data_IF_013124273013
#
_entry.id   IF_013124273013
#
_cell.length_a   1.000
_cell.length_b   1.000
_cell.length_c   1.000
_cell.angle_alpha   90.00
_cell.angle_beta   90.00
_cell.angle_gamma   90.00
#
_symmetry.space_group_name_H-M   'P 1'
#
loop_
_entity.id
_entity.type
_entity.pdbx_description
1 polymer ?
#
# COMPACT_ATOMS: atom_id res chain seq x y z
N UNK A 1 -5.77 -2.46 -7.39
CA UNK A 1 -5.56 -1.16 -6.94
C UNK A 1 -6.64 -0.61 -6.07
N UNK A 2 -5.22 -0.54 -5.12
CA UNK A 2 -5.72 0.13 -3.33
C UNK A 2 -4.34 -0.09 -2.88
N UNK A 3 -3.71 0.92 -2.15
CA UNK A 3 -2.67 0.28 -0.62
C UNK A 3 -3.34 1.26 0.10
N UNK A 4 -3.30 0.78 1.27
CA UNK A 4 -3.92 1.64 2.56
C UNK A 4 -3.21 0.87 3.77
N UNK A 5 -2.63 1.79 4.71
CA UNK A 5 -1.09 1.57 5.60
C UNK A 5 -1.88 2.40 6.91
N UNK A 6 -1.73 1.69 8.06
CA UNK A 6 -2.09 2.18 9.59
C UNK A 6 -0.79 1.86 10.59
N UNK A 7 -0.44 2.49 11.45
CA UNK A 7 0.42 2.15 12.24
C UNK A 7 0.06 2.83 13.35
N UNK A 8 0.67 2.05 14.44
CA UNK A 8 0.24 1.99 16.06
C UNK A 8 1.62 2.33 16.68
N UNK A 9 1.82 3.57 17.52
CA UNK A 9 3.25 4.22 17.96
C UNK A 9 2.62 4.15 19.43
N UNK A 10 3.53 4.40 20.35
CA UNK A 10 3.08 4.67 21.53
C UNK A 10 2.62 6.06 21.95
N UNK A 11 2.82 6.89 21.19
CA UNK A 11 2.66 8.83 20.96
C UNK A 11 1.00 8.42 20.05
N UNK A 12 0.62 7.46 19.11
CA UNK A 12 -0.71 8.16 18.63
C UNK A 12 -0.91 7.11 17.53
N UNK A 13 -1.69 7.09 16.41
CA UNK A 13 -2.38 6.21 15.33
C UNK A 13 -1.63 7.77 14.26
N UNK A 14 -1.24 6.35 13.13
CA UNK A 14 -1.14 7.28 11.60
C UNK A 14 -1.97 6.19 10.57
N UNK A 15 -2.52 6.85 10.08
CA UNK A 15 -3.11 6.54 8.75
C UNK A 15 -2.84 7.02 7.42
N UNK A 16 -2.53 6.29 6.36
CA UNK A 16 -2.31 6.55 5.04
C UNK A 16 -3.20 5.52 4.03
N UNK A 17 -3.95 6.34 3.26
CA UNK A 17 -4.87 5.29 2.02
C UNK A 17 -4.87 6.44 0.45
N UNK A 18 -4.14 5.38 -0.12
CA UNK A 18 -4.45 5.84 -1.56
C UNK A 18 -6.30 6.21 -2.03
N UNK A 19 -6.60 6.92 -3.28
CA UNK A 19 -8.07 6.66 -3.25
C UNK A 19 -8.14 6.42 -5.03
N UNK A 20 -7.32 5.66 -5.85
CA UNK A 20 -7.17 5.43 -6.90
C UNK A 20 -8.37 3.98 -6.75
N UNK A 21 -9.10 4.26 -7.49
CA UNK A 21 -9.96 2.77 -7.41
C UNK A 21 -10.70 2.09 -8.97
N UNK A 22 -10.56 0.43 -8.85
CA UNK A 22 -10.64 0.28 -10.38
C UNK A 22 -12.65 0.42 -9.93
N UNK A 23 -13.32 1.09 -10.30
CA UNK A 23 -14.77 0.84 -10.61
C UNK A 23 -15.06 -0.03 -12.13
N UNK A 24 -14.26 -0.33 -13.11
CA UNK A 24 -14.72 -1.31 -13.96
C UNK A 24 -14.14 -1.34 -14.59
N UNK A 25 -13.97 -2.40 -16.02
CA UNK A 25 -13.60 -2.75 -17.14
C UNK A 25 -13.36 -0.82 -17.89
N UNK A 26 -11.91 -0.31 -17.76
CA UNK A 26 -11.71 1.43 -18.33
C UNK A 26 -12.23 1.88 -17.00
N UNK A 27 -12.94 1.69 -15.77
CA UNK A 27 -13.02 2.62 -15.26
C UNK A 27 -12.01 2.99 -14.16
N UNK A 28 -11.06 4.01 -14.04
CA UNK A 28 -10.45 4.13 -13.04
C UNK A 28 -10.90 5.29 -12.21
N UNK A 29 -11.46 5.71 -11.50
CA UNK A 29 -11.38 6.68 -10.94
C UNK A 29 -11.08 7.12 -9.33
N UNK A 30 -11.38 8.03 -8.66
CA UNK A 30 -11.02 8.66 -7.62
C UNK A 30 -12.19 8.26 -6.54
N UNK A 31 -12.10 7.66 -5.12
CA UNK A 31 -12.82 7.10 -4.05
C UNK A 31 -11.92 7.16 -3.19
N UNK A 32 -12.56 8.09 -1.84
CA UNK A 32 -12.06 7.88 -0.93
C UNK A 32 -11.67 6.76 -0.07
N UNK A 33 -11.24 6.27 0.07
CA UNK A 33 -11.00 4.70 1.39
C UNK A 33 -10.59 5.14 2.71
N UNK A 34 -10.78 5.90 3.51
CA UNK A 34 -10.60 6.61 4.88
C UNK A 34 -11.66 7.06 4.95
N UNK A 35 -12.67 6.34 5.94
CA UNK A 35 -13.87 7.01 7.03
C UNK A 35 -13.38 6.74 8.22
N UNK A 36 -14.19 8.64 8.58
CA UNK A 36 -13.68 8.58 10.14
C UNK A 36 -15.43 8.68 10.89
N UNK A 37 -15.55 8.13 11.92
CA UNK A 37 -16.58 8.08 13.21
C UNK A 37 -15.89 8.66 14.69
N UNK A 38 -16.21 10.25 14.31
CA UNK A 38 -15.73 10.83 15.60
C UNK A 38 -17.12 11.10 16.46
N UNK A 39 -16.89 11.25 17.92
CA UNK A 39 -17.44 12.02 18.95
C UNK A 39 -16.80 12.76 19.74
N UNK A 40 -16.41 14.05 19.75
CA UNK A 40 -14.93 14.75 20.03
C UNK A 40 -15.35 14.54 21.81
N UNK A 41 -13.97 14.33 21.82
CA UNK A 41 -13.54 13.95 23.84
C UNK A 41 -14.64 12.75 24.40
N UNK A 42 -14.84 11.60 23.28
CA UNK A 42 -15.39 10.53 23.82
C UNK A 42 -14.52 9.26 22.49
N UNK A 43 -14.43 9.45 21.46
CA UNK A 43 -14.23 8.30 20.61
C UNK A 43 -13.49 9.36 19.14
N UNK A 44 -12.64 8.61 18.49
CA UNK A 44 -12.49 8.51 17.51
C UNK A 44 -11.81 6.74 16.59
N UNK A 45 -12.68 6.63 15.79
CA UNK A 45 -12.82 5.33 14.72
C UNK A 45 -12.21 5.48 13.57
N UNK A 46 -11.07 4.88 12.99
CA UNK A 46 -10.95 5.67 11.30
C UNK A 46 -10.76 4.16 10.71
N UNK A 47 -11.77 3.87 9.54
CA UNK A 47 -11.85 2.43 8.95
C UNK A 47 -10.63 2.55 7.62
N UNK A 48 -10.61 2.15 6.97
CA UNK A 48 -9.50 2.00 5.93
C UNK A 48 -10.05 0.89 5.22
N UNK A 49 -10.22 0.69 3.89
CA UNK A 49 -11.18 -0.37 2.83
C UNK A 49 -10.41 -0.17 1.59
N UNK A 50 -10.10 -1.64 1.59
CA UNK A 50 -9.78 -2.25 0.37
C UNK A 50 -10.07 -3.32 -0.24
N UNK A 51 -10.04 -3.55 -1.78
CA UNK A 51 -10.92 -4.74 -2.46
C UNK A 51 -11.79 -4.48 -3.10
N UNK A 52 -13.45 -4.96 -3.59
CA UNK A 52 -14.39 -5.00 -4.37
C UNK A 52 -14.88 -3.34 -3.82
N UNK A 53 -14.79 -2.24 -4.37
CA UNK A 53 -15.73 -1.16 -4.14
C UNK A 53 -17.02 -0.95 -3.91
N UNK A 54 -17.48 -1.78 -4.29
CA UNK A 54 -19.33 -2.13 -4.03
C UNK A 54 -19.13 -3.17 -2.56
N UNK A 55 -18.81 -3.63 -2.40
CA UNK A 55 -18.88 -4.48 -1.31
C UNK A 55 -18.26 -3.63 0.35
N UNK A 56 -16.92 -2.77 -0.39
CA UNK A 56 -16.77 -2.07 0.89
C UNK A 56 -17.33 -0.77 1.17
N UNK A 57 -18.30 -0.19 -0.17
CA UNK A 57 -19.18 0.71 0.18
C UNK A 57 -20.37 0.23 0.96
N UNK A 58 -20.84 -0.79 0.20
CA UNK A 58 -21.89 -1.59 1.52
C UNK A 58 -21.66 -1.68 2.96
N UNK A 59 -20.49 -2.28 2.97
CA UNK A 59 -19.62 -2.36 4.70
C UNK A 59 -20.00 -1.00 4.92
N UNK A 60 -19.18 0.06 4.72
CA UNK A 60 -19.47 1.38 5.08
C UNK A 60 -20.83 2.27 5.77
N UNK A 61 -21.81 1.56 4.53
CA UNK A 61 -23.02 2.01 4.56
C UNK A 61 -23.90 1.56 5.42
N UNK A 62 -23.69 -0.38 6.46
CA UNK A 62 -24.18 -0.93 7.39
C UNK A 62 -23.64 0.09 8.41
N UNK A 63 -22.29 0.65 8.54
CA UNK A 63 -21.84 0.67 9.85
C UNK A 63 -22.49 2.38 9.85
N UNK A 64 -23.19 2.88 9.11
CA UNK A 64 -23.33 4.77 9.27
C UNK A 64 -24.51 4.54 9.45
N UNK A 65 -25.38 4.15 8.90
CA UNK A 65 -26.94 4.49 8.40
C UNK A 65 -27.43 2.90 9.13
N UNK A 66 -27.52 2.79 10.32
CA UNK A 66 -28.25 1.49 11.05
C UNK A 66 -29.62 1.21 10.11
N UNK A 67 -30.13 0.08 10.09
CA UNK A 67 -31.50 0.10 9.58
C UNK A 67 -32.22 0.05 11.11
N UNK A 68 -31.63 -0.37 12.02
CA UNK A 68 -32.29 -0.66 13.53
C UNK A 68 -31.49 -0.19 14.48
N UNK A 69 -32.43 0.84 15.56
CA UNK A 69 -31.65 1.36 16.42
C UNK A 69 -31.09 0.90 17.75
N UNK A 70 -31.63 -0.77 17.44
CA UNK A 70 -30.98 -1.42 18.98
C UNK A 70 -29.45 -2.05 18.18
N UNK A 71 -28.90 -1.83 17.07
CA UNK A 71 -27.78 -2.43 16.06
C UNK A 71 -26.70 -1.52 17.12
N UNK A 72 -25.32 -2.17 17.76
CA UNK A 72 -24.84 -1.61 17.78
C UNK A 72 -23.83 -0.86 17.03
N UNK A 73 -23.27 0.66 16.79
CA UNK A 73 -22.87 1.26 15.64
C UNK A 73 -21.59 1.58 16.37
N UNK A 74 -20.57 2.32 15.50
CA UNK A 74 -19.16 3.07 15.82
C UNK A 74 -19.78 3.74 16.96
N UNK A 75 -20.82 4.56 17.07
CA UNK A 75 -20.88 5.54 18.02
C UNK A 75 -21.75 4.88 19.79
N UNK A 76 -21.49 3.90 19.57
CA UNK A 76 -22.32 3.40 21.18
C UNK A 76 -21.62 2.20 21.37
N UNK A 77 -20.74 1.41 20.42
CA UNK A 77 -20.07 0.16 21.40
C UNK A 77 -18.99 0.56 21.98
N UNK A 78 -18.80 -0.43 23.12
CA UNK A 78 -18.17 -0.34 24.14
C UNK A 78 -16.88 -0.10 24.21
N UNK A 79 -16.14 -0.77 23.22
CA UNK A 79 -14.47 -0.93 23.15
C UNK A 79 -14.31 -0.82 21.75
N UNK A 80 -13.19 -1.02 21.37
CA UNK A 80 -12.25 -1.24 20.26
C UNK A 80 -12.35 -2.67 19.67
N UNK A 81 -12.59 -3.79 20.67
CA UNK A 81 -12.82 -5.10 20.26
C UNK A 81 -14.36 -5.07 20.05
N UNK A 82 -14.98 -4.67 20.05
CA UNK A 82 -16.62 -4.62 19.90
C UNK A 82 -16.59 -4.14 18.44
N UNK A 83 -15.64 -2.73 18.17
CA UNK A 83 -15.89 -2.16 17.14
C UNK A 83 -15.58 -3.07 16.35
N UNK A 84 -14.24 -3.74 16.00
CA UNK A 84 -13.81 -4.69 15.24
C UNK A 84 -14.59 -6.12 15.35
N UNK A 85 -15.60 -6.52 16.21
CA UNK A 85 -16.50 -7.53 15.12
C UNK A 85 -17.60 -6.96 14.89
N UNK A 86 -18.18 -5.61 15.42
CA UNK A 86 -19.10 -4.82 14.52
C UNK A 86 -18.90 -4.69 13.14
N UNK A 87 -17.66 -4.20 12.81
CA UNK A 87 -17.04 -4.42 10.90
C UNK A 87 -16.91 -5.68 10.50
N UNK A 88 -17.04 -6.68 11.25
CA UNK A 88 -16.10 -8.27 11.10
C UNK A 88 -17.94 -8.40 10.69
N UNK A 89 -19.29 -8.24 11.34
CA UNK A 89 -20.38 -8.53 10.56
C UNK A 89 -20.98 -7.76 9.88
N UNK A 90 -20.93 -6.94 9.72
CA UNK A 90 -21.17 -5.90 8.39
C UNK A 90 -20.50 -6.58 7.36
N UNK A 91 -19.36 -7.36 7.16
CA UNK A 91 -18.91 -7.62 6.38
C UNK A 91 -19.29 -9.03 5.37
N UNK A 92 -19.82 -9.96 6.94
CA UNK A 92 -20.44 -10.93 6.43
C UNK A 92 -21.78 -10.77 6.49
N UNK A 93 -22.57 -9.98 7.07
CA UNK A 93 -23.77 -9.29 6.29
C UNK A 93 -24.04 -8.67 4.76
N UNK A 94 -22.43 -8.09 4.03
CA UNK A 94 -22.69 -7.80 2.69
C UNK A 94 -22.32 -9.06 1.90
N UNK A 95 -21.54 -10.36 2.53
CA UNK A 95 -21.41 -11.51 2.13
C UNK A 95 -22.35 -12.06 1.78
N UNK A 96 -23.60 -12.29 2.54
CA UNK A 96 -24.67 -12.94 2.28
C UNK A 96 -26.00 -12.30 1.56
N UNK A 97 -25.60 -10.99 1.47
CA UNK A 97 -25.74 -10.30 -0.16
C UNK A 97 -26.03 -10.62 -1.13
N UNK A 98 -24.79 -10.95 -1.34
CA UNK A 98 -24.20 -10.82 -2.58
C UNK A 98 -23.17 -12.13 -2.99
N UNK A 99 -22.78 -12.88 -2.06
CA UNK A 99 -22.08 -14.30 -2.51
C UNK A 99 -22.67 -15.20 -3.85
N UNK A 100 -23.99 -15.07 -3.68
CA UNK A 100 -24.84 -15.57 -5.00
C UNK A 100 -24.55 -14.66 -6.44
N UNK A 101 -24.68 -14.04 -6.42
CA UNK A 101 -24.61 -12.75 -8.03
C UNK A 101 -23.74 -12.93 -8.29
N UNK A 102 -22.21 -13.03 -7.28
CA UNK A 102 -21.06 -12.41 -7.18
C UNK A 102 -20.26 -14.01 -8.33
N UNK A 103 -20.47 -15.25 -7.14
CA UNK A 103 -20.27 -16.23 -8.09
C UNK A 103 -20.70 -17.11 -8.88
N UNK A 104 -22.19 -16.54 -9.51
CA UNK A 104 -22.81 -16.63 -10.85
C UNK A 104 -22.12 -15.99 -11.84
N UNK A 105 -21.56 -14.96 -11.51
CA UNK A 105 -20.31 -13.58 -12.90
C UNK A 105 -19.16 -14.32 -12.50
N UNK A 106 -18.91 -15.21 -11.61
CA UNK A 106 -17.42 -15.94 -11.69
C UNK A 106 -16.34 -14.95 -10.93
N UNK A 107 -16.92 -13.35 -9.79
CA UNK A 107 -16.74 -12.64 -9.23
C UNK A 107 -15.95 -13.21 -7.78
N UNK A 108 -14.41 -13.35 -7.25
CA UNK A 108 -14.15 -13.85 -5.92
C UNK A 108 -14.72 -12.37 -4.90
N UNK A 109 -15.22 -13.00 -3.93
CA UNK A 109 -15.67 -11.73 -2.64
C UNK A 109 -14.09 -11.35 -2.22
N UNK A 110 -13.95 -10.37 -2.25
CA UNK A 110 -13.21 -9.40 -1.98
C UNK A 110 -12.83 -8.11 -1.61
N UNK A 111 -13.10 -8.11 0.10
CA UNK A 111 -13.09 -6.99 0.76
C UNK A 111 -11.80 -7.06 2.15
N UNK A 112 -11.33 -5.85 2.54
CA UNK A 112 -10.30 -5.87 3.39
C UNK A 112 -10.17 -4.61 4.11
N UNK A 113 -10.24 -4.99 5.47
CA UNK A 113 -10.35 -3.56 6.71
C UNK A 113 -9.56 -3.34 7.43
N UNK A 114 -8.73 -1.99 7.79
CA UNK A 114 -7.80 -1.98 8.85
C UNK A 114 -9.00 -0.74 9.58
N UNK A 115 -9.02 -0.89 11.23
CA UNK A 115 -10.20 -0.11 11.87
C UNK A 115 -8.76 0.20 13.14
N UNK A 116 -8.54 1.30 13.84
CA UNK A 116 -7.73 1.79 14.56
C UNK A 116 -8.51 2.70 15.27
N UNK A 117 -8.30 3.54 16.76
CA UNK A 117 -8.92 4.07 17.07
C UNK A 117 -8.75 4.29 19.11
N UNK A 118 -9.29 5.09 19.54
CA UNK A 118 -9.60 5.08 20.46
C UNK A 118 -10.98 5.70 21.48
N UNK A 119 -11.17 4.71 22.34
CA UNK A 119 -11.86 5.48 22.91
C UNK A 119 -12.16 5.75 24.68
N UNK A 120 -12.75 6.81 25.45
CA UNK A 120 -12.13 7.56 26.32
C UNK A 120 -12.20 6.16 27.37
N UNK A 121 -11.23 6.85 28.38
CA UNK A 121 -11.00 5.84 29.36
C UNK A 121 -10.11 4.40 28.94
N UNK A 122 -10.29 3.94 27.50
CA UNK A 122 -9.28 2.68 26.95
C UNK A 122 -7.82 3.28 26.11
N UNK A 123 -7.17 1.94 26.36
CA UNK A 123 -5.99 2.46 25.33
C UNK A 123 -6.41 2.25 23.33
N UNK A 124 -5.57 3.10 23.22
CA UNK A 124 -5.50 3.30 21.39
C UNK A 124 -5.34 1.59 20.84
N UNK A 125 -6.16 0.96 19.89
CA UNK A 125 -5.75 -0.32 19.18
C UNK A 125 -6.50 -0.05 17.80
N UNK A 126 -5.74 -1.16 16.81
CA UNK A 126 -5.71 -1.07 15.56
C UNK A 126 -5.84 -2.60 15.32
N UNK A 127 -6.59 -2.81 14.39
CA UNK A 127 -7.11 -4.37 13.56
C UNK A 127 -6.99 -4.53 12.08
N UNK A 128 -6.81 -5.74 11.63
CA UNK A 128 -7.04 -5.90 10.48
C UNK A 128 -7.99 -6.89 10.42
N UNK A 129 -9.14 -6.50 9.65
CA UNK A 129 -10.23 -7.41 9.23
C UNK A 129 -10.20 -7.83 8.03
N UNK A 130 -10.77 -9.61 7.79
CA UNK A 130 -10.33 -10.23 6.79
C UNK A 130 -11.95 -10.34 6.10
N UNK A 131 -11.79 -10.58 4.82
CA UNK A 131 -13.04 -10.82 3.89
C UNK A 131 -14.05 -11.78 4.94
N UNK A 132 -13.76 -13.15 6.05
CA UNK A 132 -14.28 -14.00 6.37
C UNK A 132 -14.86 -12.70 7.85
N UNK A 133 -14.72 -11.85 8.18
CA UNK A 133 -14.71 -10.87 9.56
C UNK A 133 -14.25 -11.61 10.19
N UNK A 134 -13.53 -12.37 10.34
CA UNK A 134 -12.50 -12.44 11.71
C UNK A 134 -11.38 -11.49 11.03
N UNK A 135 -10.61 -10.99 12.72
CA UNK A 135 -9.43 -10.04 12.67
C UNK A 135 -8.53 -10.70 13.44
N UNK A 136 -7.14 -10.06 13.56
CA UNK A 136 -6.17 -9.66 14.00
C UNK A 136 -5.77 -8.16 14.95
N UNK A 137 -4.97 -7.91 15.81
CA UNK A 137 -4.95 -6.81 16.44
C UNK A 137 -3.11 -6.64 16.30
N UNK A 138 -2.58 -5.40 16.13
CA UNK A 138 -1.95 -4.90 16.27
C UNK A 138 -0.82 -5.11 17.82
N UNK A 139 -0.20 -5.84 17.69
CA UNK A 139 1.17 -5.33 19.27
C UNK A 139 2.05 -4.60 18.71
N UNK A 140 3.03 -4.86 19.82
CA UNK A 140 4.28 -3.82 19.75
C UNK A 140 5.26 -4.47 18.71
N UNK A 141 5.21 -5.74 18.86
CA UNK A 141 6.22 -6.34 17.68
C UNK A 141 5.60 -6.51 16.12
N UNK A 142 4.47 -6.18 16.04
CA UNK A 142 3.74 -5.81 14.72
C UNK A 142 2.78 -4.75 15.16
N UNK A 143 3.35 -3.63 14.75
CA UNK A 143 2.74 -2.32 14.88
C UNK A 143 2.12 -1.65 13.71
N UNK A 144 1.59 -2.11 12.93
CA UNK A 144 1.20 -1.70 11.73
C UNK A 144 0.51 -2.89 10.56
N UNK A 145 -0.86 -2.50 9.87
CA UNK A 145 -1.25 -3.60 8.60
C UNK A 145 -1.11 -2.54 7.76
N UNK A 146 -1.46 -3.24 6.55
CA UNK A 146 -1.67 -2.84 5.60
C UNK A 146 -2.11 -3.83 4.83
N UNK A 147 -3.07 -3.08 3.96
CA UNK A 147 -4.12 -3.97 2.92
C UNK A 147 -3.90 -3.03 1.38
N UNK A 148 -4.44 -3.89 0.35
CA UNK A 148 -4.27 -3.90 -1.12
C UNK A 148 -2.83 -4.23 -1.67
N UNK A 149 -2.23 -3.65 -2.15
CA UNK A 149 -0.87 -3.62 -2.80
C UNK A 149 0.46 -3.35 -1.73
N UNK A 150 0.11 -4.32 -0.63
CA UNK A 150 1.12 -4.26 0.40
C UNK A 150 2.43 -4.30 0.10
N UNK A 151 3.07 -5.03 -0.85
CA UNK A 151 4.36 -5.53 -1.04
C UNK A 151 5.46 -4.70 -1.01
N UNK A 152 5.10 -3.52 -2.05
CA UNK A 152 6.47 -2.52 -2.44
C UNK A 152 7.14 -1.03 -1.65
N UNK A 153 5.60 -1.29 -0.76
CA UNK A 153 6.00 -0.37 0.10
C UNK A 153 6.61 -0.97 1.91
N UNK A 154 6.53 -2.24 1.75
CA UNK A 154 6.53 -3.05 2.89
C UNK A 154 8.01 -2.80 4.01
N UNK A 155 9.37 -3.06 2.92
CA UNK A 155 10.70 -3.16 3.39
C UNK A 155 11.58 -1.77 4.29
N UNK A 156 10.49 -0.78 3.81
CA UNK A 156 11.23 0.47 4.44
C UNK A 156 9.87 0.26 6.06
N UNK A 157 9.30 0.13 5.91
CA UNK A 157 8.22 -0.47 7.44
C UNK A 157 9.27 -1.18 8.51
N UNK A 158 9.36 -2.02 7.65
CA UNK A 158 10.18 -3.03 7.99
C UNK A 158 11.59 -2.77 8.97
N UNK A 159 12.04 -2.22 8.19
CA UNK A 159 13.35 -1.19 8.63
C UNK A 159 13.26 -0.27 9.62
N UNK A 160 12.55 0.33 9.47
CA UNK A 160 12.62 1.78 10.17
C UNK A 160 11.37 2.08 11.54
N UNK A 161 10.12 1.31 11.39
CA UNK A 161 9.21 1.84 12.02
C UNK A 161 9.40 1.18 13.39
N UNK A 162 9.19 1.88 14.92
CA UNK A 162 9.57 1.16 15.66
C UNK A 162 8.31 1.93 16.82
N UNK A 163 7.81 1.18 17.78
CA UNK A 163 6.86 1.63 18.85
C UNK A 163 7.31 2.87 19.35
N UNK A 164 8.27 3.26 19.84
CA UNK A 164 8.54 4.61 20.26
C UNK A 164 8.76 5.64 19.06
N UNK A 165 8.61 5.13 18.29
CA UNK A 165 9.31 6.32 17.00
C UNK A 165 7.84 7.89 17.69
N UNK A 166 8.81 9.07 17.00
CA UNK A 166 7.09 10.29 16.99
C UNK A 166 6.51 10.02 16.06
N UNK A 167 5.32 10.81 16.16
CA UNK A 167 4.13 10.04 15.18
C UNK A 167 4.39 10.99 13.68
N UNK A 168 5.62 12.23 13.65
CA UNK A 168 6.12 12.95 12.38
C UNK A 168 6.75 12.21 11.76
N UNK A 169 7.59 11.12 12.57
CA UNK A 169 8.48 10.39 12.06
C UNK A 169 7.47 8.89 10.85
N UNK A 170 6.66 8.24 11.65
CA UNK A 170 5.74 7.20 11.53
C UNK A 170 5.08 8.01 10.13
N UNK A 171 4.49 8.92 10.19
CA UNK A 171 4.00 10.08 9.13
C UNK A 171 4.73 10.01 7.59
N UNK A 172 6.20 10.43 8.12
CA UNK A 172 6.96 10.35 6.77
C UNK A 172 7.45 9.14 6.90
N UNK A 173 7.20 7.78 7.58
CA UNK A 173 7.72 6.67 6.94
C UNK A 173 6.67 5.77 5.96
N UNK A 174 5.22 6.45 6.22
CA UNK A 174 4.28 6.02 5.93
C UNK A 174 4.34 6.71 4.36
N UNK A 175 4.43 7.88 3.99
CA UNK A 175 4.01 9.04 2.92
C UNK A 175 5.85 8.02 2.10
N UNK A 176 7.18 7.48 2.70
CA UNK A 176 8.24 6.69 1.84
C UNK A 176 7.65 5.60 1.40
N UNK A 177 6.83 4.64 2.06
CA UNK A 177 6.48 3.49 2.47
C UNK A 177 5.12 4.11 0.70
N UNK A 178 4.53 4.49 0.50
CA UNK A 178 3.54 5.41 -0.48
C UNK A 178 4.25 5.78 -1.85
N UNK A 179 5.54 6.44 -1.52
CA UNK A 179 6.39 6.82 -2.57
C UNK A 179 7.00 5.79 -3.35
N UNK A 180 6.96 4.48 -2.86
CA UNK A 180 7.75 3.52 -3.25
C UNK A 180 6.72 2.55 -4.03
N UNK A 181 5.65 2.24 -3.39
CA UNK A 181 4.07 1.79 -4.09
C UNK A 181 3.64 2.34 -5.40
N UNK A 182 3.42 4.07 -5.59
CA UNK A 182 3.00 4.52 -6.30
C UNK A 182 4.18 4.40 -7.62
N UNK A 183 5.06 4.35 -8.01
CA UNK A 183 6.54 4.19 -8.27
C UNK A 183 6.45 2.87 -9.04
N UNK A 184 5.76 1.34 -8.21
CA UNK A 184 5.75 0.42 -8.50
C UNK A 184 4.58 -0.25 -9.29
N UNK A 185 3.78 0.17 -9.04
CA UNK A 185 2.26 0.14 -9.23
C UNK A 185 1.23 1.00 -9.65
N UNK A 186 0.75 1.07 -10.78
CA UNK A 186 0.01 1.84 -11.58
C UNK A 186 -1.25 1.63 -10.65
N UNK A 187 -2.05 1.01 -9.99
CA UNK A 187 -2.64 0.53 -9.42
C UNK A 187 -3.46 1.26 -8.33
N UNK A 188 -2.13 2.11 -7.71
CA UNK A 188 -2.45 2.71 -6.57
C UNK A 188 -2.20 4.23 -7.04
N UNK A 189 -2.68 4.89 -6.76
CA UNK A 189 -2.58 6.95 -6.77
C UNK A 189 -3.54 7.71 -6.00
N UNK A 190 -2.64 8.98 -6.11
CA UNK A 190 -3.13 10.10 -6.31
C UNK A 190 -4.39 10.29 -6.20
N UNK A 191 -5.10 11.20 -5.39
CA UNK A 191 -4.90 12.03 -4.13
C UNK A 191 -4.58 11.05 -2.98
N UNK A 192 -4.18 11.33 -2.03
CA UNK A 192 -3.88 10.40 -0.22
C UNK A 192 -4.49 11.00 0.16
N UNK A 193 -5.04 10.49 1.67
CA UNK A 193 -5.41 11.15 2.98
C UNK A 193 -4.67 10.25 3.95
N UNK A 194 -3.63 11.51 4.40
CA UNK A 194 -3.00 11.55 5.59
C UNK A 194 -4.12 12.03 6.62
N UNK A 195 -3.99 11.00 7.99
CA UNK A 195 -4.45 11.14 9.43
C UNK A 195 -3.02 10.86 9.92
N UNK A 196 -3.39 12.12 11.28
CA UNK A 196 -2.49 11.39 12.48
C UNK A 196 -3.35 11.87 13.80
N UNK A 197 -3.26 10.63 15.00
CA UNK A 197 -4.12 10.78 16.00
C UNK A 197 -3.42 10.61 16.61
N UNK A 198 -3.14 11.46 17.51
CA UNK A 198 -2.42 11.87 18.89
C UNK A 198 -3.35 11.02 19.95
N UNK A 199 -2.54 10.34 20.61
CA UNK A 199 -2.84 9.39 22.10
C UNK A 199 -3.56 10.43 23.12
N UNK A 200 -4.98 9.86 23.26
CA UNK A 200 -5.80 10.88 24.42
C UNK A 200 -6.42 11.91 24.20
N UNK A 201 -6.46 12.17 22.95
CA UNK A 201 -6.44 13.46 22.14
C UNK A 201 -8.51 13.44 21.57
N UNK A 202 -8.72 12.61 21.67
CA UNK A 202 -10.18 11.81 21.30
C UNK A 202 -10.97 12.71 19.98
N UNK A 203 -10.31 13.21 19.52
CA UNK A 203 -10.93 14.02 18.24
C UNK A 203 -9.66 14.13 17.20
N UNK A 204 -10.25 14.73 16.26
CA UNK A 204 -9.19 14.44 14.94
C UNK A 204 -8.47 16.20 14.70
N UNK A 205 -7.13 16.26 14.91
CA UNK A 205 -6.37 17.41 14.57
C UNK A 205 -5.53 17.91 13.53
N UNK A 206 -5.46 16.37 12.88
CA UNK A 206 -4.18 16.31 11.62
C UNK A 206 -4.45 15.48 10.64
N UNK A 207 -4.94 16.38 9.46
CA UNK A 207 -5.80 15.73 8.19
C UNK A 207 -4.91 16.29 6.91
N UNK A 208 -4.51 15.81 6.09
CA UNK A 208 -3.74 16.42 5.34
C UNK A 208 -4.41 15.36 3.42
N UNK A 209 -4.54 15.99 2.59
CA UNK A 209 -5.33 15.33 1.65
C UNK A 209 -4.10 16.07 0.53
N UNK A 210 -3.01 14.88 0.11
CA UNK A 210 -1.97 14.76 -0.32
C UNK A 210 -2.03 14.05 -2.15
N UNK A 211 -2.08 15.97 -2.94
CA UNK A 211 -2.26 15.66 -4.13
C UNK A 211 -0.74 15.81 -5.51
N UNK A 212 -0.89 15.92 -6.55
CA UNK A 212 0.21 15.93 -7.58
C UNK A 212 1.10 17.09 -6.92
N UNK A 213 -0.03 18.27 -6.56
CA UNK A 213 0.91 19.84 -6.14
C UNK A 213 1.23 19.86 -4.72
N UNK A 214 1.39 18.96 -4.05
CA UNK A 214 1.65 18.81 -2.89
C UNK A 214 3.48 18.63 -2.64
N UNK A 215 3.50 20.18 -2.32
CA UNK A 215 5.42 20.35 -2.18
C UNK A 215 6.12 19.43 -1.43
N UNK A 216 5.43 19.27 0.01
CA UNK A 216 6.44 17.87 0.45
C UNK A 216 6.09 17.12 0.21
N UNK A 217 5.35 16.68 -0.44
CA UNK A 217 5.39 15.23 -0.85
C UNK A 217 6.55 15.12 -1.95
N UNK A 218 6.35 16.15 -2.88
CA UNK A 218 6.98 16.39 -3.86
C UNK A 218 8.74 16.25 -3.14
N UNK A 219 9.03 17.15 -2.47
CA UNK A 219 10.12 17.08 -1.23
C UNK A 219 10.01 15.55 -1.56
N UNK A 220 9.66 14.63 -0.53
CA UNK A 220 10.10 13.44 -0.30
C UNK A 220 10.79 12.61 -1.42
N UNK A 221 9.67 12.55 -2.15
CA UNK A 221 10.12 12.13 -3.31
C UNK A 221 11.55 11.75 -4.30
N UNK A 222 11.51 13.48 -4.42
CA UNK A 222 13.15 13.82 -4.90
C UNK A 222 14.28 13.72 -3.98
N UNK A 223 14.18 14.02 -2.61
CA UNK A 223 14.99 13.95 -1.71
C UNK A 223 15.45 12.30 -1.90
N UNK A 224 14.26 11.74 -1.35
CA UNK A 224 14.44 10.43 -0.71
C UNK A 224 15.42 9.32 -2.06
N UNK A 225 14.67 9.52 -3.01
CA UNK A 225 15.59 9.21 -4.42
C UNK A 225 16.68 9.51 -4.63
N UNK A 226 17.33 10.40 -4.44
CA UNK A 226 18.52 11.14 -4.43
C UNK A 226 19.29 10.32 -3.43
N UNK A 227 18.98 10.64 -2.28
CA UNK A 227 19.86 9.97 -0.88
C UNK A 227 19.62 8.88 -1.32
N UNK A 228 19.01 7.63 -1.65
CA UNK A 228 19.31 6.19 -2.26
C UNK A 228 20.01 5.97 -3.41
N UNK A 229 19.92 6.93 -4.39
CA UNK A 229 21.51 7.08 -5.58
C UNK A 229 22.60 7.24 -4.99
N UNK A 230 22.53 8.60 -3.50
CA UNK A 230 23.94 8.47 -3.15
C UNK A 230 24.56 7.56 -2.54
N UNK A 231 23.59 6.48 -1.58
CA UNK A 231 24.33 5.68 -0.60
C UNK A 231 24.14 4.48 -1.71
N UNK A 232 23.29 4.09 -3.04
CA UNK A 232 24.37 2.62 -3.56
C UNK A 232 25.43 3.28 -4.28
N UNK A 233 25.82 4.24 -4.97
CA UNK A 233 27.27 4.56 -5.09
C UNK A 233 28.05 4.15 -4.04
N UNK A 234 27.98 4.64 -2.90
CA UNK A 234 28.77 4.54 -1.83
C UNK A 234 29.07 3.37 -1.34
N UNK A 235 28.30 2.01 -1.80
CA UNK A 235 28.38 0.70 -1.67
C UNK A 235 29.92 -0.02 -2.52
N UNK A 236 30.94 -0.66 -1.79
CA UNK A 236 31.64 -0.76 -2.59
C UNK A 236 31.36 -1.70 -3.75
N UNK A 237 32.13 -1.81 -4.93
CA UNK A 237 31.94 -3.03 -5.85
C UNK A 237 31.98 -4.44 -5.29
N UNK A 238 31.06 -5.08 -5.77
CA UNK A 238 30.84 -7.01 -5.34
C UNK A 238 32.31 -7.12 -5.86
N UNK A 239 32.98 -7.79 -4.66
CA UNK A 239 34.52 -8.67 -4.72
C UNK A 239 33.76 -9.97 -5.65
N UNK A 240 34.27 -10.22 -6.55
CA UNK A 240 34.46 -11.63 -7.21
C UNK A 240 36.42 -12.24 -7.05
N UNK A 241 35.49 -13.73 -6.81
CA UNK A 241 36.66 -14.42 -6.44
C UNK A 241 37.14 -15.04 -8.05
N UNK A 242 37.99 -15.23 -8.54
CA UNK A 242 38.70 -15.81 -9.97
C UNK A 242 37.93 -17.24 -9.92
N UNK A 243 37.52 -17.61 -11.35
CA UNK A 243 36.92 -19.01 -11.55
C UNK A 243 37.91 -19.63 -10.87
N UNK A 244 39.32 -19.64 -11.09
CA UNK A 244 40.49 -20.90 -10.65
C UNK A 244 41.20 -20.33 -9.34
N UNK A 245 40.63 -19.84 -8.58
CA UNK A 245 40.79 -19.76 -6.99
C UNK A 245 39.54 -20.23 -6.23
N UNK A 246 38.67 -20.73 -6.66
CA UNK A 246 37.30 -21.67 -6.23
C UNK A 246 37.68 -22.79 -5.61
N UNK A 247 37.35 -23.20 -4.39
CA UNK A 247 37.52 -24.50 -4.46
C UNK A 247 36.60 -25.74 -4.66
N UNK A 248 36.87 -26.71 -4.37
CA UNK A 248 36.84 -27.70 -5.87
C UNK A 248 35.15 -27.99 -5.53
N UNK A 249 34.58 -28.40 -6.34
CA UNK A 249 33.08 -28.45 -5.85
C UNK A 249 32.08 -27.09 -5.67
N UNK A 250 33.06 -26.10 -5.99
CA UNK A 250 31.85 -24.66 -6.05
C UNK A 250 32.12 -24.18 -7.13
N UNK A 251 32.60 -24.24 -8.13
CA UNK A 251 32.72 -24.25 -9.34
C UNK A 251 31.00 -23.69 -10.15
N UNK A 252 31.00 -23.37 -10.73
CA UNK A 252 29.56 -23.21 -11.57
C UNK A 252 28.80 -23.68 -11.81
N UNK A 253 27.55 -24.80 -12.66
CA UNK A 253 27.20 -25.83 -13.25
C UNK A 253 26.99 -25.39 -13.88
N UNK A 254 27.82 -26.19 -15.19
CA UNK A 254 28.40 -25.93 -16.64
C UNK A 254 27.37 -26.75 -17.30
N UNK A 255 26.33 -26.91 -18.22
CA UNK A 255 25.90 -27.54 -18.88
C UNK A 255 26.80 -27.27 -20.39
N UNK A 256 26.82 -28.54 -20.81
CA UNK A 256 27.99 -28.85 -22.24
C UNK A 256 26.72 -28.27 -23.27
N UNK A 257 27.56 -27.64 -24.47
CA UNK A 257 26.55 -27.12 -25.35
C UNK A 257 26.59 -28.64 -26.35
N UNK A 258 24.49 -28.75 -26.79
CA UNK A 258 24.50 -29.89 -27.51
C UNK A 258 25.34 -30.26 -28.61
N UNK A 259 25.66 -31.23 -28.63
CA UNK A 259 26.87 -31.82 -29.55
C UNK A 259 25.86 -31.31 -30.94
N UNK A 260 26.57 -30.20 -31.20
CA UNK A 260 25.95 -29.51 -33.23
C UNK A 260 26.66 -31.29 -34.11
N UNK A 261 25.54 -31.71 -34.60
CA UNK A 261 26.12 -32.81 -35.66
C UNK A 261 25.20 -32.05 -36.76
N UNK A 262 25.66 -30.55 -36.62
CA UNK A 262 24.86 -29.56 -37.63
C UNK A 262 26.58 -28.79 -38.01
N UNK A 263 26.75 -28.55 -39.52
CA UNK A 263 28.27 -28.04 -39.80
C UNK A 263 28.45 -26.74 -39.68
N UNK A 264 29.57 -26.26 -39.87
CA UNK A 264 30.05 -25.13 -39.44
C UNK A 264 29.49 -23.75 -39.36
N UNK A 265 28.81 -23.17 -38.18
CA UNK A 265 28.57 -21.74 -38.68
C UNK A 265 29.52 -20.56 -39.03
N UNK A 266 29.36 -20.47 -40.47
CA UNK A 266 30.58 -19.30 -40.64
C UNK A 266 30.25 -18.13 -39.36
N UNK A 267 31.96 -18.34 -39.26
CA UNK A 267 32.14 -16.74 -38.06
C UNK A 267 32.32 -15.85 -38.85
N UNK A 268 31.26 -14.98 -39.31
CA UNK A 268 31.45 -13.83 -39.72
C UNK A 268 30.82 -12.46 -38.90
N UNK A 269 30.94 -12.20 -37.54
CA UNK A 269 30.65 -11.12 -36.76
C UNK A 269 31.54 -9.94 -37.00
N UNK A 270 30.97 -9.29 -38.68
CA UNK A 270 31.81 -8.16 -38.58
C UNK A 270 31.53 -7.08 -37.43
N UNK A 271 31.94 -6.20 -37.30
CA UNK A 271 31.35 -5.58 -35.87
C UNK A 271 30.16 -4.39 -36.82
N UNK A 272 29.32 -4.69 -36.11
CA UNK A 272 27.89 -3.53 -36.31
C UNK A 272 28.14 -2.49 -36.10
N UNK A 273 27.78 -1.51 -37.11
CA UNK A 273 28.11 0.04 -36.91
C UNK A 273 27.51 0.53 -35.81
N UNK A 274 27.85 1.21 -35.25
CA UNK A 274 27.67 1.81 -34.08
C UNK A 274 25.54 2.67 -34.48
N UNK A 275 24.85 2.27 -33.86
CA UNK A 275 23.57 2.98 -34.44
C UNK A 275 23.47 4.08 -33.39
N UNK A 276 23.73 5.53 -34.35
CA UNK A 276 23.25 6.67 -34.24
C UNK A 276 21.74 7.14 -33.84
N UNK A 277 21.24 7.12 -33.02
CA UNK A 277 19.84 8.27 -32.53
C UNK A 277 19.25 8.80 -33.65
N UNK A 278 18.62 8.67 -34.79
CA UNK A 278 18.44 9.40 -35.81
C UNK A 278 17.08 10.21 -34.79
N UNK A 279 17.57 11.63 -34.76
CA UNK A 279 16.46 12.89 -34.63
C UNK A 279 16.11 13.15 -36.08
N UNK A 280 14.35 13.43 -35.69
CA UNK A 280 13.76 13.61 -36.67
C UNK A 280 14.28 15.19 -37.50
N UNK A 281 14.32 15.65 -38.47
CA UNK A 281 14.43 17.09 -38.98
C UNK A 281 13.57 16.60 -40.01
N UNK A 282 12.38 16.55 -40.41
CA UNK A 282 11.93 16.40 -41.61
C UNK A 282 12.16 17.85 -42.74
N UNK A 283 12.08 17.80 -43.84
CA UNK A 283 12.77 17.55 -45.28
C UNK A 283 12.21 19.35 -45.50
N UNK A 284 12.78 20.60 -45.63
CA UNK A 284 12.91 22.04 -46.33
C UNK A 284 13.01 21.56 -47.76
N UNK A 285 11.62 21.79 -48.37
CA UNK A 285 11.97 22.37 -50.53
C UNK A 285 12.56 23.61 -50.59
N UNK A 286 13.39 23.95 -51.40
CA UNK A 286 13.77 24.65 -52.25
C UNK A 286 14.59 24.24 -53.39
N UNK A 287 15.38 25.11 -54.29
CA UNK A 287 14.37 25.13 -55.94
C UNK A 287 15.39 24.97 -56.58
N UNK A 288 14.46 25.02 -57.74
CA UNK A 288 15.06 25.19 -59.49
C UNK A 288 14.19 26.37 -59.53
#
# INVERSE_FOLDING_TARGET
MTYCVAMRVDRGLVFLSDTRTNAGVDHVSTFRKMTVFEQPGERVLVLLTAGNLALTQSVVQLLSEPTDPEHPTPWNVPNMFEAARLVGRAAREVYKMHVEALHDFNIEFNCSFLLGGQIHGQCMRLFQIYAAGNFIEASTMSPYFQIGEAKYGKPILDRVLTPAMPLDEAAKCALISMDSTLRSNVSVGLPLDLMVYEKDSLRITKFALIDHENEYFRMIHSSWGARLRQVFTEIPDPQWTPLGALPAGRSPMRSEPPLASHGAYPAACEPAPAQTLAQHLGPKKEPD
#
